data_IF_812895377496
#
_entry.id   IF_812895377496
#
_cell.length_a   1.000
_cell.length_b   1.000
_cell.length_c   1.000
_cell.angle_alpha   90.00
_cell.angle_beta   90.00
_cell.angle_gamma   90.00
#
_symmetry.space_group_name_H-M   'P 1'
#
loop_
_entity.id
_entity.type
_entity.pdbx_description
1 polymer ?
#
# COMPACT_ATOMS: atom_id res chain seq x y z
N UNK A 1 8.67 -30.82 2.62
CA UNK A 1 9.40 -29.62 1.82
C UNK A 1 8.00 -28.76 1.20
N UNK A 2 8.47 -27.35 1.42
CA UNK A 2 7.65 -26.40 0.52
C UNK A 2 8.55 -25.72 -0.22
N UNK A 3 8.53 -26.18 -0.93
CA UNK A 3 8.51 -25.14 -2.12
C UNK A 3 7.75 -24.63 -2.92
N UNK A 4 8.55 -23.29 -2.79
CA UNK A 4 7.96 -21.77 -3.17
C UNK A 4 7.79 -22.27 -4.60
N UNK A 5 6.60 -21.59 -4.97
CA UNK A 5 6.50 -21.65 -6.08
C UNK A 5 7.24 -20.73 -7.52
N UNK A 6 7.62 -19.57 -6.60
CA UNK A 6 8.09 -18.20 -7.43
C UNK A 6 9.95 -18.17 -6.67
N UNK A 7 10.23 -19.01 -5.65
CA UNK A 7 11.94 -18.85 -5.33
C UNK A 7 11.80 -17.63 -4.23
N UNK A 8 10.74 -17.14 -3.91
CA UNK A 8 10.52 -16.32 -2.70
C UNK A 8 9.95 -17.05 -1.39
N UNK A 9 10.84 -16.36 -0.17
CA UNK A 9 9.92 -16.94 1.13
C UNK A 9 9.01 -16.22 1.21
N UNK A 10 7.46 -16.78 1.98
CA UNK A 10 6.42 -16.06 2.06
C UNK A 10 6.61 -15.67 3.58
N UNK A 11 6.08 -14.92 3.67
CA UNK A 11 5.58 -14.09 5.04
C UNK A 11 4.31 -14.26 5.26
N UNK A 12 4.01 -14.60 6.52
CA UNK A 12 2.92 -15.16 7.12
C UNK A 12 2.03 -13.77 8.15
N UNK A 13 1.00 -13.14 8.06
CA UNK A 13 0.56 -12.15 9.30
C UNK A 13 -0.90 -12.26 9.15
N UNK A 14 -1.10 -12.13 10.70
CA UNK A 14 -1.91 -12.73 11.12
C UNK A 14 -3.56 -11.44 10.93
N UNK A 15 -4.50 -11.09 11.44
CA UNK A 15 -5.24 -10.64 10.81
C UNK A 15 -5.61 -9.56 12.30
N UNK A 16 -5.40 -8.54 12.30
CA UNK A 16 -5.22 -7.11 12.60
C UNK A 16 -3.09 -6.82 12.77
N UNK A 17 -2.33 -7.64 12.34
CA UNK A 17 -1.02 -7.24 12.49
C UNK A 17 -0.97 -6.04 10.95
N UNK A 18 -0.33 -5.14 11.74
CA UNK A 18 0.44 -4.10 11.03
C UNK A 18 1.26 -4.51 9.86
N UNK A 19 1.65 -4.99 9.11
CA UNK A 19 2.67 -5.60 7.97
C UNK A 19 3.88 -4.45 7.96
N UNK A 20 3.43 -2.95 7.65
CA UNK A 20 4.36 -1.98 7.80
C UNK A 20 3.54 -1.00 8.08
N UNK A 21 4.22 0.38 8.57
CA UNK A 21 3.73 1.70 8.97
C UNK A 21 4.23 2.79 7.85
N UNK A 22 3.86 3.83 8.10
CA UNK A 22 4.34 4.85 7.47
C UNK A 22 5.62 5.36 8.32
N UNK A 23 6.63 5.41 7.61
CA UNK A 23 7.77 5.74 7.95
C UNK A 23 9.02 4.66 7.95
N UNK A 24 8.19 3.72 8.12
CA UNK A 24 9.16 2.54 8.14
C UNK A 24 10.01 2.46 6.47
N UNK A 25 11.30 1.88 7.07
CA UNK A 25 12.12 1.42 5.60
C UNK A 25 11.52 0.99 4.49
N UNK A 26 11.41 1.24 3.61
CA UNK A 26 10.86 0.31 2.38
C UNK A 26 11.67 -0.10 1.56
N UNK A 27 12.35 -1.64 1.62
CA UNK A 27 12.84 -2.45 0.99
C UNK A 27 11.95 -3.41 -0.22
N UNK A 28 10.94 -3.67 0.43
CA UNK A 28 10.30 -5.01 -0.14
C UNK A 28 9.04 -4.23 -0.71
N UNK A 29 8.29 -4.57 -2.01
CA UNK A 29 6.81 -4.62 -2.19
C UNK A 29 6.11 -5.97 -1.81
N UNK A 30 4.90 -6.23 -1.74
CA UNK A 30 4.21 -7.46 -1.36
C UNK A 30 3.41 -7.70 -2.45
N UNK A 31 3.47 -9.26 -2.53
CA UNK A 31 2.19 -9.53 -3.82
C UNK A 31 1.40 -10.61 -2.31
N UNK A 32 -0.14 -10.35 -2.78
CA UNK A 32 -0.84 -11.30 -1.68
C UNK A 32 -1.04 -12.65 -2.40
N UNK A 33 -0.76 -13.51 -1.41
CA UNK A 33 -1.34 -14.90 -2.15
C UNK A 33 -2.34 -15.53 -1.95
N UNK A 34 -2.62 -15.36 -0.69
CA UNK A 34 -3.64 -15.38 0.32
C UNK A 34 -4.09 -14.16 1.27
N UNK A 35 -5.67 -13.51 1.59
CA UNK A 35 -5.91 -13.19 2.25
C UNK A 35 -6.02 -12.07 1.49
N UNK A 36 -6.80 -10.54 2.88
CA UNK A 36 -6.81 -9.34 2.39
C UNK A 36 -5.78 -8.05 3.16
N UNK A 37 -5.55 -7.14 2.71
CA UNK A 37 -4.52 -5.84 3.33
C UNK A 37 -5.67 -4.69 3.41
N UNK A 38 -5.71 -4.37 4.67
CA UNK A 38 -6.25 -2.65 4.32
C UNK A 38 -5.26 -2.03 4.44
N UNK A 39 -4.99 -0.82 3.45
CA UNK A 39 -4.48 0.46 3.14
C UNK A 39 -4.87 1.84 4.05
N UNK A 40 -3.88 2.17 4.55
CA UNK A 40 -4.45 3.48 5.26
C UNK A 40 -3.42 4.60 4.84
N UNK A 41 -4.34 6.12 4.53
CA UNK A 41 -3.21 6.95 4.32
C UNK A 41 -2.60 7.44 5.51
N UNK A 42 -1.32 8.57 5.73
CA UNK A 42 -0.55 8.95 6.68
C UNK A 42 -1.47 9.59 7.34
N UNK A 43 -2.37 10.23 7.65
CA UNK A 43 -3.65 10.51 8.47
C UNK A 43 -4.81 9.72 8.75
N UNK A 44 -4.66 8.01 8.47
CA UNK A 44 -5.50 6.98 9.43
C UNK A 44 -6.54 6.65 8.69
N UNK A 45 -7.11 7.54 7.19
CA UNK A 45 -7.83 7.33 6.27
C UNK A 45 -7.95 6.03 5.68
N UNK A 46 -9.07 5.10 5.77
CA UNK A 46 -9.27 3.55 4.88
C UNK A 46 -9.12 3.89 3.92
N UNK A 47 -8.27 4.13 2.92
CA UNK A 47 -8.19 3.84 1.89
C UNK A 47 -8.50 3.08 0.42
N UNK A 48 -8.35 1.86 1.17
CA UNK A 48 -8.89 0.63 0.64
C UNK A 48 -8.01 -0.42 0.88
N UNK A 49 -8.58 -1.95 0.31
CA UNK A 49 -7.99 -3.29 0.01
C UNK A 49 -7.77 -4.01 -1.02
N UNK A 50 -6.51 -4.27 -0.51
CA UNK A 50 -5.35 -4.88 -1.47
C UNK A 50 -5.70 -6.61 -1.19
N UNK A 51 -6.13 -7.28 -2.16
CA UNK A 51 -6.50 -8.81 -2.21
C UNK A 51 -5.90 -9.88 -3.09
N UNK A 52 -6.18 -11.33 -3.49
CA UNK A 52 -5.57 -11.90 -3.68
C UNK A 52 -5.15 -11.86 -5.20
N UNK A 53 -3.86 -12.07 -5.73
CA UNK A 53 -3.19 -11.77 -7.01
C UNK A 53 -2.77 -10.56 -7.12
N UNK A 54 -2.95 -9.50 -6.18
CA UNK A 54 -2.95 -8.10 -6.18
C UNK A 54 -1.57 -7.83 -5.34
N UNK A 55 -0.37 -6.90 -5.77
CA UNK A 55 0.89 -6.29 -5.29
C UNK A 55 0.39 -5.08 -4.32
N UNK A 56 0.95 -4.75 -3.15
CA UNK A 56 0.99 -3.48 -2.29
C UNK A 56 2.35 -3.03 -1.84
N UNK A 57 2.40 -1.97 -1.65
CA UNK A 57 4.02 -1.51 -1.10
C UNK A 57 4.76 -1.13 -2.82
N UNK A 58 4.33 -1.01 -3.86
CA UNK A 58 4.66 -0.76 -5.11
C UNK A 58 5.24 0.76 -4.98
N UNK A 59 4.85 1.66 -4.39
CA UNK A 59 5.52 2.74 -3.92
C UNK A 59 6.65 2.93 -3.56
N UNK A 60 7.82 1.77 -4.30
CA UNK A 60 9.18 2.72 -3.77
C UNK A 60 9.48 4.01 -3.30
N UNK A 61 11.26 4.51 -3.02
CA UNK A 61 10.98 6.03 -2.76
C UNK A 61 11.12 6.78 -4.01
N UNK A 62 10.32 7.78 -2.67
CA UNK A 62 10.27 9.16 -3.17
C UNK A 62 11.75 10.37 -2.51
N UNK A 63 12.39 10.29 -2.78
CA UNK A 63 13.90 11.11 -2.17
C UNK A 63 13.99 10.70 -0.67
N UNK A 64 13.13 9.61 0.01
CA UNK A 64 13.01 9.40 1.35
C UNK A 64 12.84 8.20 1.16
N UNK A 65 13.64 6.91 1.49
CA UNK A 65 13.38 5.61 1.44
C UNK A 65 12.26 4.75 2.55
N UNK A 66 11.25 5.90 2.76
CA UNK A 66 10.16 5.24 3.75
C UNK A 66 9.23 5.19 3.36
N UNK A 67 8.11 4.24 3.91
CA UNK A 67 6.97 3.89 3.21
C UNK A 67 5.83 5.31 3.88
N UNK A 68 5.36 5.48 2.67
CA UNK A 68 3.97 6.50 2.67
C UNK A 68 2.92 6.50 3.33
N UNK A 69 2.45 5.22 3.24
CA UNK A 69 1.22 4.55 3.85
C UNK A 69 1.58 3.59 4.72
N UNK A 70 0.20 3.09 5.51
CA UNK A 70 0.30 2.06 6.89
C UNK A 70 -0.45 0.67 5.77
N UNK A 71 0.34 -0.17 6.24
CA UNK A 71 -0.78 -1.65 5.81
C UNK A 71 -1.07 -2.31 6.85
N UNK A 72 -2.06 -3.12 7.24
CA UNK A 72 -2.84 -3.89 7.84
C UNK A 72 -3.18 -5.14 7.37
N UNK A 73 -2.94 -6.35 7.96
CA UNK A 73 -3.41 -7.27 7.57
C UNK A 73 -5.20 -7.41 7.88
N UNK A 74 -6.50 -7.55 7.59
CA UNK A 74 -7.41 -7.61 7.11
C UNK A 74 -8.02 -8.88 7.45
N UNK A 75 -7.44 -10.00 7.19
CA UNK A 75 -7.64 -11.22 7.45
C UNK A 75 -6.14 -11.65 7.57
N UNK A 76 -6.70 -13.31 7.90
CA UNK A 76 -5.59 -13.99 7.99
C UNK A 76 -4.18 -14.15 6.67
N UNK A 77 -3.20 -13.32 6.41
CA UNK A 77 -2.40 -13.31 4.70
C UNK A 77 -0.89 -13.82 4.77
N UNK A 78 -1.00 -14.65 3.44
CA UNK A 78 -0.05 -14.79 2.85
C UNK A 78 0.85 -14.11 1.87
N UNK A 79 2.01 -13.72 2.18
CA UNK A 79 2.63 -12.94 1.34
C UNK A 79 3.87 -12.94 0.62
N UNK A 80 4.30 -12.48 -0.62
CA UNK A 80 5.67 -12.83 -1.51
C UNK A 80 6.31 -11.13 -1.38
N UNK A 81 7.39 -11.19 -0.54
CA UNK A 81 8.42 -9.97 -0.62
C UNK A 81 8.73 -9.74 -1.85
N UNK A 82 8.72 -8.63 -2.75
CA UNK A 82 9.18 -8.38 -3.76
C UNK A 82 10.47 -7.72 -3.64
N UNK A 83 11.66 -8.01 -3.92
CA UNK A 83 12.66 -6.55 -3.77
C UNK A 83 12.47 -5.58 -4.92
N UNK A 84 12.56 -4.35 -4.24
CA UNK A 84 12.46 -3.34 -5.30
C UNK A 84 13.61 -3.12 -6.19
N UNK A 85 14.52 -4.24 -6.08
CA UNK A 85 15.56 -3.99 -7.45
C UNK A 85 14.47 -5.30 -8.46
N UNK A 86 13.66 -6.64 -8.22
CA UNK A 86 13.09 -7.29 -9.09
C UNK A 86 12.25 -6.61 -9.66
N UNK A 87 11.61 -5.69 -8.65
CA UNK A 87 10.00 -4.66 -9.06
C UNK A 87 10.81 -4.18 -10.33
N UNK A 88 11.80 -3.08 -9.91
CA UNK A 88 12.59 -2.23 -11.28
C UNK A 88 12.67 -2.70 -12.38
N UNK A 89 13.35 -3.82 -12.61
CA UNK A 89 13.64 -4.77 -13.33
C UNK A 89 12.85 -5.01 -13.99
N UNK A 90 11.70 -5.74 -13.33
CA UNK A 90 10.63 -6.18 -14.48
C UNK A 90 10.19 -5.33 -15.29
N UNK A 91 9.65 -4.37 -14.25
CA UNK A 91 9.02 -3.20 -15.02
C UNK A 91 9.91 -2.43 -16.18
N UNK A 92 11.25 -2.16 -16.13
CA UNK A 92 12.04 -1.53 -16.92
C UNK A 92 11.96 -3.13 -18.20
N UNK A 93 12.06 -4.20 -18.13
CA UNK A 93 12.01 -4.74 -19.53
C UNK A 93 10.56 -5.39 -19.94
N UNK A 94 9.54 -5.08 -18.86
CA UNK A 94 7.83 -5.02 -19.92
C UNK A 94 7.76 -4.30 -20.96
N UNK A 95 6.58 -4.39 -21.72
CA UNK A 95 6.34 -3.53 -22.76
C UNK A 95 6.35 -2.03 -22.62
N UNK A 96 6.76 -1.02 -23.41
CA UNK A 96 6.22 0.44 -23.42
C UNK A 96 4.78 0.89 -23.29
N UNK A 97 3.82 -0.09 -23.60
CA UNK A 97 2.56 0.35 -23.59
C UNK A 97 2.49 -0.07 -22.05
N UNK A 98 2.62 -1.34 -22.05
CA UNK A 98 2.41 -1.72 -20.92
C UNK A 98 2.86 -0.16 -19.22
N UNK A 99 4.05 -0.13 -19.44
CA UNK A 99 4.74 0.69 -18.92
C UNK A 99 4.03 2.32 -18.37
N UNK A 100 3.44 2.41 -19.65
CA UNK A 100 2.64 3.81 -19.69
C UNK A 100 1.84 3.45 -18.96
N UNK A 101 0.53 2.59 -19.46
CA UNK A 101 -0.60 2.06 -18.71
C UNK A 101 -0.11 2.61 -17.30
N UNK A 102 0.83 1.86 -16.56
CA UNK A 102 0.86 1.36 -15.19
C UNK A 102 1.31 2.78 -14.91
N UNK A 103 2.44 3.24 -15.29
CA UNK A 103 2.55 4.75 -15.01
C UNK A 103 1.41 5.92 -14.84
N UNK A 104 0.73 5.72 -16.10
CA UNK A 104 -0.77 6.27 -15.61
C UNK A 104 -1.55 5.99 -14.85
N UNK A 105 -2.18 4.67 -14.37
CA UNK A 105 -2.65 4.64 -13.63
C UNK A 105 -2.08 4.86 -11.99
N UNK A 106 -0.92 5.02 -11.97
CA UNK A 106 0.11 5.05 -10.45
C UNK A 106 -0.06 6.59 -10.22
N UNK A 107 -0.20 7.27 -10.94
CA UNK A 107 -0.47 8.97 -10.94
C UNK A 107 -1.67 8.93 -10.49
N UNK A 108 -2.55 8.46 -11.26
CA UNK A 108 -4.38 8.73 -10.55
C UNK A 108 -4.64 8.48 -9.31
N UNK A 109 -3.72 7.21 -9.15
CA UNK A 109 -3.90 6.62 -7.73
C UNK A 109 -3.88 7.56 -6.63
N UNK A 110 -1.99 7.76 -7.35
CA UNK A 110 -1.53 8.43 -5.70
C UNK A 110 -2.92 10.12 -5.79
N UNK A 111 -2.87 10.86 -6.63
CA UNK A 111 -3.84 12.08 -7.20
C UNK A 111 -5.38 11.50 -6.32
N UNK A 112 -5.66 10.63 -6.31
CA UNK A 112 -7.11 10.13 -5.12
C UNK A 112 -6.59 10.00 -4.20
N UNK A 113 -5.78 8.95 -4.06
CA UNK A 113 -5.55 9.14 -2.50
C UNK A 113 -5.30 10.16 -1.59
N UNK A 114 -4.62 11.64 -2.21
CA UNK A 114 -4.23 12.60 -1.82
C UNK A 114 -5.46 13.02 -1.41
N UNK A 115 -6.42 13.39 -2.49
CA UNK A 115 -7.10 14.23 -2.58
C UNK A 115 -8.57 13.73 -1.54
N UNK A 116 -8.37 12.21 -0.84
CA UNK A 116 -9.29 11.58 -0.56
C UNK A 116 -9.31 12.26 1.40
N UNK A 117 -7.58 12.24 1.33
CA UNK A 117 -7.03 12.35 2.86
C UNK A 117 -7.44 13.85 2.84
N UNK A 118 -7.26 15.03 1.93
CA UNK A 118 -7.39 16.38 2.05
C UNK A 118 -9.21 16.42 2.51
N UNK A 119 -9.99 15.91 1.92
CA UNK A 119 -10.96 16.07 2.13
C UNK A 119 -11.58 15.51 3.22
N UNK A 120 -11.08 14.00 3.86
CA UNK A 120 -11.37 13.60 4.94
C UNK A 120 -10.77 14.54 6.30
N UNK A 121 -9.62 15.15 6.09
CA UNK A 121 -9.05 15.90 6.63
C UNK A 121 -10.02 17.20 7.10
N UNK A 122 -10.46 18.01 6.08
CA UNK A 122 -11.26 18.86 5.88
C UNK A 122 -12.55 18.96 6.83
N UNK A 123 -13.39 17.43 6.57
CA UNK A 123 -14.27 17.21 6.94
C UNK A 123 -14.50 16.99 8.72
N UNK A 124 -13.28 16.70 9.28
CA UNK A 124 -12.94 16.10 10.61
C UNK A 124 -13.08 17.35 11.23
N UNK A 125 -12.45 18.60 10.88
CA UNK A 125 -12.20 20.03 11.52
C UNK A 125 -13.24 20.84 11.42
N UNK A 126 -14.07 20.81 10.49
CA UNK A 126 -15.26 21.15 10.52
C UNK A 126 -16.57 20.49 11.19
N UNK A 127 -16.23 19.33 11.90
CA UNK A 127 -16.92 18.48 12.83
C UNK A 127 -16.40 19.24 14.54
N UNK A 128 -15.43 19.08 14.34
CA UNK A 128 -15.15 19.17 15.70
C UNK A 128 -15.33 20.88 15.83
N UNK A 129 -14.98 21.66 14.86
CA UNK A 129 -15.47 23.10 15.35
C UNK A 129 -17.44 23.67 15.51
N UNK A 130 -18.00 22.24 14.76
CA UNK A 130 -19.25 23.08 15.03
C UNK A 130 -20.00 22.43 16.18
N UNK A 131 -19.44 21.48 16.75
CA UNK A 131 -19.23 21.16 18.11
C UNK A 131 -18.90 21.75 19.69
N UNK A 132 -18.37 22.69 19.14
CA UNK A 132 -17.84 23.60 20.26
C UNK A 132 -18.90 24.63 20.54
N UNK A 133 -19.90 24.65 19.89
CA UNK A 133 -21.01 26.02 19.88
C UNK A 133 -22.56 25.64 20.13
N UNK A 134 -22.54 24.56 20.91
CA UNK A 134 -23.43 24.00 21.60
C UNK A 134 -23.60 23.86 23.35
N UNK A 135 -22.47 24.72 24.37
CA UNK A 135 -22.12 24.83 25.54
C UNK A 135 -22.51 26.62 25.77
#
# INVERSE_FOLDING_TARGET
>A
MSSSKFGINQVKFSRGKKIYVKGDKADFAFYVHAGKVNIYSPGGLLLGQVGEGEIFGERGPSLDESRSITAEAATNCILYPISEKTLKEKIKTADPVVRAILRSLLIRLNDINIKSEDFWRSLNVMTSLSNDNDD
#
